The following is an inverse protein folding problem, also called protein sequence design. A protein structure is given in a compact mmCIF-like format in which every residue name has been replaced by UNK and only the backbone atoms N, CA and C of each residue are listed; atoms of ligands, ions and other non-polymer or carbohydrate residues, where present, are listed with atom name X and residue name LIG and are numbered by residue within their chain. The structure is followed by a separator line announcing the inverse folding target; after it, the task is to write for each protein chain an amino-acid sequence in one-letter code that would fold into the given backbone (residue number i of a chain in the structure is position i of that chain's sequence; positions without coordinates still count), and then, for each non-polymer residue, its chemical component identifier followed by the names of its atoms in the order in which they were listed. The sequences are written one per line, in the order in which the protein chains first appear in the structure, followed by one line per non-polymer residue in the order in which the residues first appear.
data_IF_172607247491
#
_entry.id   IF_172607247491
#
_cell.length_a   1.000
_cell.length_b   1.000
_cell.length_c   1.000
_cell.angle_alpha   90.00
_cell.angle_beta   90.00
_cell.angle_gamma   90.00
#
_symmetry.space_group_name_H-M   'P 1'
#
loop_
_entity.id
_entity.type
_entity.pdbx_description
1 polymer ?
#
# COMPACT_ATOMS: atom_id res chain seq x y z
N UNK A 1 -8.09 -4.52 31.10
CA UNK A 1 -7.23 -5.34 29.94
C UNK A 1 -5.90 -4.50 30.07
N UNK A 2 -4.91 -4.94 30.30
CA UNK A 2 -3.65 -4.28 30.55
C UNK A 2 -3.15 -4.62 29.01
N UNK A 3 -2.95 -3.97 28.02
CA UNK A 3 -1.92 -4.43 26.63
C UNK A 3 -0.47 -5.00 27.92
N UNK A 4 0.29 -6.25 27.23
CA UNK A 4 1.75 -6.61 27.34
C UNK A 4 2.26 -7.05 26.21
N UNK A 5 3.17 -7.08 26.29
CA UNK A 5 4.17 -7.46 24.92
C UNK A 5 4.49 -8.81 24.99
N UNK A 6 4.15 -9.48 23.90
CA UNK A 6 4.39 -10.93 23.61
C UNK A 6 5.77 -11.16 22.75
N UNK A 7 6.48 -12.18 23.28
CA UNK A 7 7.65 -11.87 22.79
C UNK A 7 7.50 -12.87 21.46
N UNK A 8 8.21 -12.53 20.40
CA UNK A 8 7.88 -13.33 19.26
C UNK A 8 7.91 -14.57 18.76
N UNK A 9 8.93 -14.98 20.07
CA UNK A 9 8.80 -16.78 19.97
C UNK A 9 7.82 -17.33 20.97
N UNK A 10 6.94 -16.53 21.40
CA UNK A 10 5.78 -17.25 21.84
C UNK A 10 4.39 -16.71 21.64
N UNK A 11 4.54 -16.12 20.41
CA UNK A 11 3.62 -15.73 19.60
C UNK A 11 2.60 -16.77 19.08
N UNK A 12 1.34 -17.16 19.35
CA UNK A 12 1.30 -18.53 18.30
C UNK A 12 0.33 -17.82 17.24
N UNK A 13 0.18 -16.46 17.13
CA UNK A 13 -0.10 -15.77 15.38
C UNK A 13 1.24 -14.78 14.94
N UNK A 14 2.33 -15.80 14.96
CA UNK A 14 3.65 -16.08 14.79
C UNK A 14 3.17 -15.86 12.84
N UNK A 15 3.88 -15.08 12.31
CA UNK A 15 4.31 -15.00 10.86
C UNK A 15 4.76 -16.57 10.34
N UNK A 16 4.10 -16.19 9.04
CA UNK A 16 3.88 -18.30 8.71
C UNK A 16 4.87 -18.20 7.77
N UNK A 17 6.09 -18.59 7.71
CA UNK A 17 7.23 -19.10 6.28
C UNK A 17 5.96 -19.38 5.39
N UNK A 18 6.41 -18.96 4.37
CA UNK A 18 5.23 -19.07 2.90
C UNK A 18 5.90 -19.05 1.73
N UNK A 19 5.23 -19.70 0.74
CA UNK A 19 6.09 -19.53 -0.72
C UNK A 19 6.44 -18.20 -1.05
N UNK A 20 7.79 -18.25 -1.68
CA UNK A 20 8.26 -16.75 -2.27
C UNK A 20 7.19 -15.82 -3.06
N UNK A 21 7.00 -14.96 -2.98
CA UNK A 21 5.73 -13.67 -4.32
C UNK A 21 7.03 -13.11 -4.57
N UNK A 22 6.91 -12.58 -5.69
CA UNK A 22 7.60 -11.52 -6.35
C UNK A 22 6.85 -10.50 -7.65
N UNK A 23 6.91 -9.08 -6.91
CA UNK A 23 6.33 -8.21 -7.46
C UNK A 23 6.92 -7.35 -7.87
N UNK A 24 6.70 -6.47 -9.17
CA UNK A 24 7.38 -5.33 -9.61
C UNK A 24 6.46 -3.83 -9.08
N UNK A 25 7.11 -3.14 -8.57
CA UNK A 25 6.89 -1.73 -7.63
C UNK A 25 7.44 -0.96 -8.67
N UNK A 26 7.08 -0.11 -9.56
CA UNK A 26 7.95 1.03 -10.14
C UNK A 26 8.49 0.40 -11.41
N UNK A 27 9.04 -0.43 -11.40
CA UNK A 27 9.93 -1.35 -12.36
C UNK A 27 11.07 -2.15 -11.72
N UNK A 28 11.04 -1.74 -10.46
CA UNK A 28 11.41 -2.74 -9.40
C UNK A 28 10.72 -3.83 -8.92
N UNK A 29 12.01 -4.99 -8.81
CA UNK A 29 11.27 -6.32 -8.57
C UNK A 29 11.31 -6.65 -6.72
N UNK A 30 10.10 -6.76 -6.30
CA UNK A 30 10.31 -6.76 -4.73
C UNK A 30 9.82 -8.43 -4.11
N UNK A 31 10.60 -8.81 -3.17
CA UNK A 31 9.85 -10.25 -2.88
C UNK A 31 9.30 -10.02 -1.34
N UNK A 32 8.35 -10.92 -1.36
CA UNK A 32 7.50 -11.26 -0.13
C UNK A 32 7.54 -12.73 0.07
N UNK A 33 6.49 -12.60 0.67
CA UNK A 33 5.84 -14.22 1.00
C UNK A 33 4.72 -14.21 1.01
N UNK A 34 3.70 -15.22 -0.10
CA UNK A 34 2.54 -15.63 -0.17
C UNK A 34 1.50 -15.35 1.18
N UNK A 35 0.29 -14.34 0.82
CA UNK A 35 -0.85 -14.32 1.87
C UNK A 35 -0.29 -12.17 2.35
N UNK A 36 1.13 -12.36 2.30
CA UNK A 36 1.05 -10.70 2.67
C UNK A 36 0.34 -9.88 1.84
N UNK A 37 0.33 -8.48 1.96
CA UNK A 37 -0.70 -7.30 1.44
C UNK A 37 0.45 -7.18 0.33
N UNK A 38 0.16 -6.45 -0.95
CA UNK A 38 1.10 -5.30 -1.74
C UNK A 38 1.87 -4.41 -0.73
N UNK A 39 1.01 -3.33 0.31
CA UNK A 39 1.37 -2.75 0.95
C UNK A 39 2.64 -3.28 1.87
N UNK A 40 2.47 -4.83 2.82
CA UNK A 40 3.26 -5.89 3.70
C UNK A 40 4.56 -5.57 2.78
N UNK A 41 4.65 -5.72 1.21
CA UNK A 41 5.68 -6.31 0.97
C UNK A 41 6.83 -5.22 0.53
N UNK A 42 5.41 -3.76 0.62
CA UNK A 42 6.64 -2.40 -0.17
C UNK A 42 7.24 -1.96 1.62
N UNK A 43 6.30 -2.07 2.30
CA UNK A 43 6.75 -1.77 3.90
C UNK A 43 8.18 -2.51 4.58
N UNK A 44 7.95 -3.67 3.87
CA UNK A 44 9.12 -4.20 4.38
C UNK A 44 10.66 -4.00 3.36
N UNK A 45 10.51 -3.25 2.59
CA UNK A 45 11.35 -2.75 1.85
C UNK A 45 12.09 -1.03 2.55
N UNK A 46 10.90 -0.61 3.48
CA UNK A 46 11.30 0.45 4.05
C UNK A 46 10.93 1.67 3.16
N UNK A 47 10.02 1.03 2.27
CA UNK A 47 9.16 2.87 1.54
C UNK A 47 8.26 3.10 2.04
N UNK A 48 8.42 4.18 2.39
CA UNK A 48 6.85 4.47 3.42
C UNK A 48 5.74 5.56 2.35
N UNK A 49 6.56 5.50 1.42
CA UNK A 49 5.68 6.60 0.63
C UNK A 49 5.04 6.45 -0.90
N UNK A 50 4.14 6.21 -1.76
CA UNK A 50 3.41 5.18 -2.93
C UNK A 50 2.82 6.47 -3.26
N UNK A 51 2.40 7.54 -2.71
CA UNK A 51 1.63 8.43 -3.47
C UNK A 51 1.64 9.94 -3.23
N UNK A 52 1.25 10.54 -3.86
CA UNK A 52 1.27 11.85 -3.33
C UNK A 52 -0.12 12.43 -3.51
N UNK A 53 -0.64 13.76 -2.70
CA UNK A 53 -1.72 14.38 -2.36
C UNK A 53 -1.91 15.05 -4.01
N UNK A 54 -3.35 15.03 -4.72
CA UNK A 54 -3.18 15.98 -5.59
C UNK A 54 -2.94 17.59 -5.29
N UNK A 55 -3.32 17.94 -4.07
CA UNK A 55 -2.95 19.18 -3.50
C UNK A 55 -1.97 19.32 -2.76
N UNK A 56 -0.64 19.98 -3.13
CA UNK A 56 0.43 20.33 -2.78
C UNK A 56 1.48 19.02 -2.89
N UNK A 57 1.49 17.97 -3.25
CA UNK A 57 2.32 16.71 -3.95
C UNK A 57 2.67 16.32 -2.40
N UNK A 58 1.59 16.07 -0.95
CA UNK A 58 1.84 15.51 -0.07
C UNK A 58 2.37 14.10 0.26
N UNK A 59 3.93 13.54 -0.06
CA UNK A 59 3.71 11.84 -0.06
C UNK A 59 2.74 11.05 1.11
N UNK A 60 2.38 10.52 0.58
CA UNK A 60 1.32 9.71 1.61
C UNK A 60 1.44 7.81 1.19
N UNK A 61 1.56 7.07 2.34
CA UNK A 61 1.61 5.84 1.88
C UNK A 61 0.34 5.18 2.80
N UNK A 62 0.93 3.95 3.16
CA UNK A 62 -0.27 2.96 4.24
C UNK A 62 -0.09 3.91 5.44
N UNK A 63 -1.05 3.92 6.40
CA UNK A 63 -1.15 4.74 7.80
C UNK A 63 -1.99 3.45 8.61
N UNK A 64 -3.68 3.15 7.41
CA UNK A 64 -4.65 2.65 9.00
C UNK A 64 -4.57 1.53 8.68
N UNK A 65 -3.78 1.01 7.84
CA UNK A 65 -3.62 -0.71 6.85
C UNK A 65 -4.75 -1.72 6.95
N UNK A 66 -5.83 -1.02 6.98
CA UNK A 66 -7.24 -1.60 7.32
C UNK A 66 -8.37 -1.05 5.82
N UNK A 67 -7.66 -0.05 5.16
CA UNK A 67 -8.04 0.36 4.04
C UNK A 67 -9.66 1.71 4.36
N UNK A 68 -9.49 2.30 5.35
CA UNK A 68 -10.20 3.42 5.62
C UNK A 68 -10.02 4.91 5.48
N UNK A 69 -8.31 5.20 5.28
CA UNK A 69 -7.66 5.85 4.86
C UNK A 69 -7.12 6.64 3.84
N UNK A 70 -7.61 5.30 2.38
CA UNK A 70 -7.37 5.90 1.20
C UNK A 70 -6.02 6.46 0.50
N UNK A 71 -4.47 6.71 1.68
CA UNK A 71 -3.42 7.02 1.69
C UNK A 71 -2.95 5.87 1.02
N UNK A 72 -2.77 4.73 0.72
CA UNK A 72 -2.01 3.45 -0.08
C UNK A 72 -2.26 3.43 -1.07
N UNK A 73 -3.50 4.08 -2.01
CA UNK A 73 -3.40 3.99 -3.42
C UNK A 73 -2.17 3.30 -3.96
N UNK A 74 -3.10 2.87 -5.28
CA UNK A 74 -1.86 2.24 -5.90
C UNK A 74 -2.73 1.97 -7.21
N UNK A 75 -1.99 1.88 -8.28
CA UNK A 75 -2.05 1.30 -9.74
C UNK A 75 -1.41 -0.42 -9.97
N UNK A 76 -2.51 -1.53 -10.03
CA UNK A 76 -2.02 -2.46 -10.02
C UNK A 76 -2.59 -3.83 -11.54
N UNK A 77 -1.67 -3.85 -12.01
CA UNK A 77 -2.29 -4.79 -13.15
C UNK A 77 -3.10 -4.08 -14.07
N UNK A 78 -2.98 -2.54 -14.36
CA UNK A 78 -3.55 -1.63 -14.85
C UNK A 78 -5.05 -0.80 -14.40
N UNK A 79 -5.25 -1.86 -12.89
CA UNK A 79 -6.32 -1.51 -12.02
C UNK A 79 -6.07 -0.12 -11.00
N UNK A 80 -6.70 1.25 -11.87
CA UNK A 80 -6.69 2.03 -10.55
C UNK A 80 -7.06 1.89 -9.22
N UNK A 81 -6.86 2.80 -8.59
CA UNK A 81 -7.58 3.15 -7.06
C UNK A 81 -7.37 1.69 -5.88
N UNK A 82 -6.49 1.14 -6.25
CA UNK A 82 -6.39 -0.28 -5.13
C UNK A 82 -5.93 0.19 -4.28
N UNK A 83 -6.17 -0.40 -3.02
CA UNK A 83 -6.09 0.18 -1.83
C UNK A 83 -4.82 -0.92 -1.75
N UNK A 84 -3.80 -0.79 -1.62
CA UNK A 84 -2.26 -1.64 -1.38
C UNK A 84 -2.81 -2.71 -0.06
N UNK A 85 -2.81 -2.01 1.19
CA UNK A 85 -3.45 -2.84 1.77
C UNK A 85 -4.31 -3.64 2.44
N UNK A 86 -5.18 -3.52 1.49
CA UNK A 86 -6.13 -5.28 0.83
C UNK A 86 -5.81 -5.76 -0.09
N UNK A 87 -5.50 -5.59 -0.97
CA UNK A 87 -4.79 -6.42 -1.80
C UNK A 87 -3.58 -7.13 -1.39
N UNK A 88 -4.01 -8.48 -1.70
CA UNK A 88 -3.05 -9.85 -1.21
C UNK A 88 -2.02 -9.62 -2.45
N UNK A 89 -0.74 -9.83 -2.58
CA UNK A 89 -0.04 -9.66 -3.72
C UNK A 89 -0.25 -10.98 -4.05
N UNK A 90 0.03 -11.33 -5.37
CA UNK A 90 0.28 -12.31 -6.55
C UNK A 90 1.66 -12.29 -7.44
N UNK A 91 1.82 -13.46 -7.36
CA UNK A 91 3.51 -13.50 -7.92
C UNK A 91 3.36 -12.91 -9.68
N UNK A 92 4.08 -11.85 -9.79
CA UNK A 92 3.98 -11.07 -11.33
C UNK A 92 3.26 -10.03 -11.39
N UNK A 93 2.28 -9.49 -10.09
CA UNK A 93 1.60 -8.46 -9.85
C UNK A 93 2.42 -7.11 -10.35
N UNK A 94 2.54 -6.11 -11.03
CA UNK A 94 2.80 -4.99 -11.47
C UNK A 94 2.59 -4.19 -10.79
N UNK A 95 2.78 -2.90 -9.96
CA UNK A 95 2.56 -2.20 -8.97
C UNK A 95 3.10 -1.07 -9.55
N UNK A 96 2.44 0.23 -9.59
CA UNK A 96 2.94 1.69 -10.15
C UNK A 96 2.16 2.61 -9.17
N UNK A 97 3.00 3.65 -8.63
CA UNK A 97 2.26 4.43 -7.91
C UNK A 97 1.65 5.46 -8.55
N UNK A 98 0.57 5.88 -7.52
CA UNK A 98 -0.61 6.82 -8.58
C UNK A 98 -0.70 7.97 -8.61
N UNK A 99 -0.84 8.78 -9.20
CA UNK A 99 -0.85 10.26 -9.14
C UNK A 99 -1.98 10.68 -10.03
N UNK A 100 -3.35 11.36 -8.92
CA UNK A 100 -4.74 11.66 -9.46
C UNK A 100 -4.05 13.31 -9.34
N UNK A 101 -4.26 14.24 -10.92
CA UNK A 101 -4.63 15.77 -10.85
C UNK A 101 -6.13 16.02 -10.34
N UNK A 102 -6.08 17.51 -9.73
CA UNK A 102 -7.24 18.27 -9.63
C UNK A 102 -7.79 18.30 -10.69
N UNK A 103 -9.56 17.84 -9.97
CA UNK A 103 -10.67 17.84 -11.23
C UNK A 103 -10.34 19.36 -11.36
N UNK A 104 -10.67 19.36 -12.92
CA UNK A 104 -10.54 20.69 -13.61
C UNK A 104 -11.74 21.49 -12.67
N UNK A 105 -11.56 22.69 -12.57
CA UNK A 105 -12.69 23.61 -11.88
C UNK A 105 -13.72 23.59 -12.87
N UNK A 106 -15.22 23.46 -12.23
CA UNK A 106 -16.39 23.83 -13.56
C UNK A 106 -16.38 25.09 -13.53
N UNK A 107 -16.33 25.81 -14.63
CA UNK A 107 -16.94 27.20 -14.50
C UNK A 107 -17.89 27.51 -13.71
N UNK A 108 -17.94 28.83 -13.18
CA UNK A 108 -18.71 29.31 -11.76
C UNK A 108 -18.83 28.66 -10.63
N UNK A 109 -17.48 27.61 -10.22
CA UNK A 109 -17.12 27.44 -9.07
C UNK A 109 -16.77 28.44 -8.21
N UNK A 110 -17.57 28.76 -6.80
CA UNK A 110 -17.02 29.44 -5.96
C UNK A 110 -16.05 28.83 -5.04
N UNK A 111 -14.98 29.17 -4.86
CA UNK A 111 -13.59 28.95 -4.21
C UNK A 111 -13.45 29.32 -2.69
N UNK A 112 -13.77 27.80 -2.46
CA UNK A 112 -14.17 28.00 -0.71
C UNK A 112 -13.02 27.90 0.34
#
# INVERSE_FOLDING_TARGET
MSAYLRSAAEDPIRRRDGEPVAISVDGERLTGVQGQSIAGIILATGRLDWRVTSAGSRPRGVFCGIGVCFDCLVTVNDEPDVRACLRRAVHGDVVVQQHDPLPTPVEGSIDG
#
